data_IF_869820100476
#
_entry.id   IF_869820100476
#
_cell.length_a   1.000
_cell.length_b   1.000
_cell.length_c   1.000
_cell.angle_alpha   90.00
_cell.angle_beta   90.00
_cell.angle_gamma   90.00
#
_symmetry.space_group_name_H-M   'P 1'
#
loop_
_entity.id
_entity.type
_entity.pdbx_description
1 polymer ?
#
# COMPACT_ATOMS: atom_id res chain seq x y z
N UNK A 1 9.96 2.16 9.86
CA UNK A 1 10.66 1.31 9.22
C UNK A 1 12.17 1.02 7.92
N UNK A 2 13.19 0.69 8.58
CA UNK A 2 14.06 1.35 7.45
C UNK A 2 14.42 0.13 6.37
N UNK A 3 14.36 0.35 5.22
CA UNK A 3 14.95 -0.61 4.28
C UNK A 3 15.76 -1.34 4.63
N UNK A 4 16.33 -2.69 3.76
CA UNK A 4 17.57 -2.99 3.80
C UNK A 4 18.65 -2.45 2.58
N UNK A 5 19.81 -1.93 2.82
CA UNK A 5 20.18 -1.69 1.18
C UNK A 5 20.44 -2.00 0.25
N UNK A 6 20.07 -1.94 -0.92
CA UNK A 6 20.26 -2.44 -2.15
C UNK A 6 21.72 -3.26 -2.52
N UNK A 7 21.10 -4.16 -3.03
CA UNK A 7 22.62 -4.77 -3.60
C UNK A 7 23.73 -3.89 -4.51
N UNK A 8 24.99 -4.01 -4.95
CA UNK A 8 25.36 -3.66 -6.06
C UNK A 8 25.18 -4.25 -6.79
N UNK A 9 25.26 -3.31 -8.08
CA UNK A 9 24.86 -3.15 -9.40
C UNK A 9 25.83 -4.55 -9.85
N UNK A 10 24.95 -5.78 -10.14
CA UNK A 10 25.93 -6.85 -11.14
C UNK A 10 25.86 -6.64 -12.93
N UNK A 11 25.59 -5.40 -13.18
CA UNK A 11 24.84 -5.17 -14.60
C UNK A 11 25.54 -4.18 -14.94
N UNK A 12 25.48 -3.52 -16.35
CA UNK A 12 26.10 -2.13 -16.53
C UNK A 12 25.61 -1.19 -15.93
N UNK A 13 25.97 -0.34 -15.83
CA UNK A 13 25.95 0.96 -14.70
C UNK A 13 25.73 1.95 -15.80
N UNK A 14 24.75 3.18 -15.78
CA UNK A 14 24.58 4.25 -16.21
C UNK A 14 24.44 5.50 -15.13
N UNK A 15 25.45 6.57 -14.70
CA UNK A 15 25.01 7.40 -14.32
C UNK A 15 24.47 8.48 -14.52
N UNK A 16 23.64 8.64 -14.19
CA UNK A 16 22.69 10.51 -15.06
C UNK A 16 22.67 11.52 -13.62
N UNK A 17 22.60 12.61 -14.23
CA UNK A 17 23.08 13.76 -13.25
C UNK A 17 22.06 15.28 -14.12
N UNK A 18 21.06 14.79 -15.15
CA UNK A 18 20.38 15.79 -15.95
C UNK A 18 18.79 15.32 -16.48
N UNK A 19 18.01 16.22 -16.14
CA UNK A 19 16.62 15.28 -17.13
C UNK A 19 16.84 14.86 -18.12
N UNK A 20 17.45 15.51 -18.93
CA UNK A 20 17.54 15.10 -20.45
C UNK A 20 18.38 13.37 -20.58
N UNK A 21 19.28 13.30 -19.51
CA UNK A 21 20.20 11.89 -19.15
C UNK A 21 18.78 10.96 -18.57
N UNK A 22 18.30 11.51 -17.47
CA UNK A 22 17.56 10.55 -17.27
C UNK A 22 16.09 9.73 -17.99
N UNK A 23 15.66 11.11 -18.84
CA UNK A 23 14.66 10.73 -20.15
C UNK A 23 14.68 9.92 -20.55
N UNK A 24 16.49 9.95 -21.23
CA UNK A 24 17.23 8.89 -22.48
C UNK A 24 17.54 7.72 -21.68
N UNK A 25 17.96 7.98 -20.36
CA UNK A 25 18.63 6.71 -19.65
C UNK A 25 17.13 5.64 -19.47
N UNK A 26 16.34 5.92 -19.06
CA UNK A 26 14.87 5.29 -18.65
C UNK A 26 14.33 4.61 -20.28
N UNK A 27 14.25 5.26 -20.92
CA UNK A 27 13.63 5.30 -22.32
C UNK A 27 14.63 3.79 -23.39
N UNK A 28 15.55 3.96 -23.22
CA UNK A 28 16.64 3.66 -24.15
C UNK A 28 17.57 1.94 -23.19
N UNK A 29 16.57 2.07 -21.96
CA UNK A 29 17.22 1.23 -20.74
C UNK A 29 17.08 -0.26 -21.81
N UNK A 30 18.55 -0.75 -21.08
CA UNK A 30 18.73 -2.50 -21.77
C UNK A 30 18.29 -3.28 -20.62
N UNK A 31 18.45 -4.49 -21.17
CA UNK A 31 17.85 -5.66 -19.81
C UNK A 31 19.12 -5.77 -18.80
N UNK A 32 19.12 -5.98 -17.39
CA UNK A 32 19.94 -6.23 -16.76
C UNK A 32 20.96 -4.84 -16.34
N UNK A 33 20.09 -3.41 -17.19
CA UNK A 33 21.11 -2.28 -16.51
C UNK A 33 20.45 -1.59 -15.20
N UNK A 34 21.39 -0.96 -14.88
CA UNK A 34 21.38 -0.31 -13.76
C UNK A 34 21.32 1.82 -13.76
N UNK A 35 20.61 2.15 -13.66
CA UNK A 35 20.23 3.76 -13.93
C UNK A 35 20.65 4.11 -12.35
N UNK A 36 21.92 4.93 -12.52
CA UNK A 36 22.18 5.23 -10.83
C UNK A 36 22.28 7.19 -11.33
N UNK A 37 20.81 7.20 -10.11
CA UNK A 37 20.59 8.74 -10.41
C UNK A 37 21.14 9.81 -9.48
N UNK A 38 22.21 10.48 -9.94
CA UNK A 38 22.68 11.91 -9.30
C UNK A 38 21.91 12.32 -8.24
N UNK A 39 22.04 12.65 -7.01
CA UNK A 39 21.25 13.90 -5.85
C UNK A 39 21.02 14.90 -6.64
N UNK A 40 19.98 15.28 -6.75
CA UNK A 40 19.51 16.78 -7.54
C UNK A 40 17.75 16.71 -7.44
N UNK A 41 17.05 17.74 -8.33
CA UNK A 41 15.66 17.77 -8.17
C UNK A 41 15.40 18.11 -10.06
N UNK A 42 14.44 17.01 -10.56
CA UNK A 42 14.58 16.73 -11.45
C UNK A 42 12.98 16.86 -12.13
N UNK A 43 12.84 18.15 -12.63
CA UNK A 43 11.14 18.33 -13.07
C UNK A 43 11.25 17.95 -14.25
N UNK A 44 10.99 16.57 -14.24
CA UNK A 44 10.55 15.92 -15.28
C UNK A 44 9.38 16.21 -16.75
N UNK A 45 9.54 16.81 -17.61
CA UNK A 45 8.75 17.55 -18.86
C UNK A 45 7.62 16.65 -18.94
N UNK A 46 7.92 14.82 -19.01
CA UNK A 46 7.10 14.42 -19.48
C UNK A 46 6.99 13.05 -18.76
N UNK A 47 5.60 11.86 -18.78
CA UNK A 47 5.96 10.97 -18.47
C UNK A 47 6.95 9.91 -18.82
N UNK A 48 7.41 9.08 -18.48
CA UNK A 48 8.63 8.21 -18.65
C UNK A 48 8.39 6.56 -18.59
N UNK A 49 8.57 5.37 -19.75
CA UNK A 49 8.56 4.51 -19.25
C UNK A 49 10.07 3.58 -18.90
N UNK A 50 9.77 2.94 -18.07
CA UNK A 50 11.00 1.90 -18.33
C UNK A 50 10.32 0.00 -18.98
N UNK A 51 10.94 -0.01 -20.05
CA UNK A 51 10.27 -0.88 -20.97
C UNK A 51 11.22 -2.35 -20.89
N UNK A 52 12.40 -2.58 -20.46
CA UNK A 52 13.47 -3.90 -20.43
C UNK A 52 13.27 -4.50 -19.18
N UNK A 53 13.60 -5.75 -19.04
CA UNK A 53 13.80 -6.50 -17.99
C UNK A 53 14.62 -6.43 -17.18
N UNK A 54 14.41 -6.66 -15.74
CA UNK A 54 15.68 -6.49 -14.71
C UNK A 54 16.44 -4.92 -14.77
N UNK A 55 15.97 -4.44 -15.11
CA UNK A 55 16.56 -2.62 -15.32
C UNK A 55 16.11 -2.27 -13.30
N UNK A 56 17.08 -1.74 -13.19
CA UNK A 56 17.21 -0.86 -11.84
C UNK A 56 17.02 0.43 -11.92
N UNK A 57 16.52 1.44 -11.57
CA UNK A 57 16.50 2.81 -11.67
C UNK A 57 16.35 3.15 -9.91
N UNK A 58 17.65 3.88 -9.47
CA UNK A 58 18.26 3.93 -8.05
C UNK A 58 19.13 5.76 -8.01
N UNK A 59 18.80 6.12 -6.74
CA UNK A 59 19.41 6.84 -6.23
C UNK A 59 21.15 6.25 -6.15
N UNK A 60 22.18 7.38 -6.76
CA UNK A 60 23.50 7.08 -6.62
C UNK A 60 24.46 6.67 -5.09
N UNK A 61 23.10 8.03 -3.98
CA UNK A 61 23.96 8.27 -3.19
C UNK A 61 23.14 6.98 -2.00
N UNK A 62 21.63 6.06 -2.38
CA UNK A 62 20.74 5.73 -1.83
C UNK A 62 20.18 6.69 -0.33
N UNK A 63 19.89 7.66 -0.76
CA UNK A 63 19.01 8.98 0.35
C UNK A 63 18.23 8.87 -0.77
N UNK A 64 16.99 8.15 -0.80
CA UNK A 64 15.72 8.88 -1.20
C UNK A 64 15.44 10.26 -1.34
N UNK A 65 15.77 11.39 -0.29
CA UNK A 65 15.24 12.19 -0.05
C UNK A 65 16.05 13.37 -0.97
N UNK A 66 16.99 12.86 -1.90
CA UNK A 66 17.94 13.73 -2.19
C UNK A 66 17.93 13.58 -3.97
N UNK A 67 17.04 12.41 -4.67
CA UNK A 67 16.45 12.30 -5.81
C UNK A 67 15.39 12.34 -5.78
N UNK A 68 14.97 13.91 -6.82
CA UNK A 68 13.49 14.43 -6.47
C UNK A 68 12.61 14.17 -7.95
N UNK A 69 12.17 13.53 -8.61
CA UNK A 69 11.63 13.34 -10.07
C UNK A 69 10.46 14.13 -9.40
N UNK A 70 10.16 15.47 -10.17
CA UNK A 70 9.07 16.68 -10.02
C UNK A 70 8.40 16.65 -11.33
N UNK A 71 6.62 16.37 -10.82
CA UNK A 71 5.91 16.08 -11.98
C UNK A 71 5.30 17.34 -12.27
N UNK A 72 5.21 18.97 -11.29
CA UNK A 72 4.95 20.33 -10.73
C UNK A 72 4.95 20.85 -12.28
N UNK A 73 5.85 20.55 -13.47
CA UNK A 73 5.94 20.85 -14.98
C UNK A 73 5.42 20.23 -15.75
N UNK A 74 5.61 18.93 -15.49
CA UNK A 74 4.32 18.31 -16.45
C UNK A 74 3.07 18.39 -16.86
N UNK A 75 3.40 18.51 -18.25
CA UNK A 75 1.76 18.59 -18.81
C UNK A 75 1.02 17.13 -19.13
N UNK A 76 1.68 15.52 -18.58
CA UNK A 76 1.05 14.70 -18.05
C UNK A 76 0.49 14.53 -16.63
N UNK A 77 -0.83 13.79 -16.46
CA UNK A 77 -0.83 13.53 -15.20
C UNK A 77 -0.29 12.12 -14.77
N UNK A 78 0.55 11.47 -15.14
CA UNK A 78 1.83 10.71 -14.91
C UNK A 78 2.83 10.90 -14.98
N UNK A 79 3.77 9.98 -14.02
CA UNK A 79 5.44 10.35 -14.12
C UNK A 79 6.00 9.59 -14.48
N UNK A 80 5.96 8.25 -13.69
CA UNK A 80 7.10 7.11 -14.05
C UNK A 80 6.35 5.90 -14.50
N UNK A 81 6.71 4.90 -14.98
CA UNK A 81 5.70 3.84 -15.75
C UNK A 81 6.36 2.50 -15.64
N UNK A 82 6.03 1.13 -15.89
CA UNK A 82 6.61 0.10 -16.11
C UNK A 82 5.68 -0.67 -17.43
N UNK A 83 6.21 -1.19 -18.17
CA UNK A 83 5.68 -1.63 -18.91
C UNK A 83 5.94 -2.76 -20.23
N UNK A 84 5.41 -3.98 -20.33
CA UNK A 84 6.03 -5.35 -21.05
C UNK A 84 7.40 -5.54 -20.37
N UNK A 85 7.64 -5.16 -18.70
CA UNK A 85 8.92 -5.84 -18.98
C UNK A 85 8.41 -6.54 -17.18
N UNK A 86 9.91 -7.41 -16.88
CA UNK A 86 9.70 -7.95 -15.94
C UNK A 86 10.88 -7.97 -14.63
N UNK A 87 11.18 -8.20 -13.31
CA UNK A 87 12.24 -8.18 -12.17
C UNK A 87 12.82 -6.35 -12.72
N UNK A 88 11.96 -5.67 -12.65
CA UNK A 88 12.32 -4.04 -12.59
C UNK A 88 12.66 -3.55 -11.32
N UNK A 89 13.48 -3.02 -10.69
CA UNK A 89 13.50 -2.51 -9.14
C UNK A 89 13.49 -1.00 -9.52
N UNK A 90 12.75 0.01 -8.85
CA UNK A 90 12.87 1.05 -8.38
C UNK A 90 12.87 1.65 -7.20
N UNK A 91 14.10 2.74 -6.72
CA UNK A 91 14.51 2.80 -5.80
C UNK A 91 15.44 4.18 -5.25
N UNK A 92 15.00 3.94 -4.04
CA UNK A 92 15.58 5.01 -3.14
C UNK A 92 15.75 6.57 -3.82
N UNK A 93 14.62 6.76 -3.63
CA UNK A 93 13.87 8.08 -5.03
C UNK A 93 12.87 8.65 -4.66
N UNK A 94 12.39 10.17 -4.22
CA UNK A 94 11.09 10.78 -4.19
C UNK A 94 10.59 11.12 -5.90
N UNK A 95 9.57 10.66 -6.20
CA UNK A 95 7.91 11.25 -6.98
C UNK A 95 7.77 12.23 -6.18
N UNK A 96 6.77 13.27 -6.79
CA UNK A 96 6.28 13.89 -6.18
C UNK A 96 5.40 15.32 -7.36
N UNK A 97 4.04 16.19 -6.72
CA UNK A 97 3.85 16.77 -7.05
C UNK A 97 3.38 16.36 -8.49
N UNK A 98 2.34 15.24 -8.69
CA UNK A 98 1.79 14.51 -9.59
C UNK A 98 0.75 14.56 -10.05
N UNK A 99 -0.45 15.12 -10.60
CA UNK A 99 -1.82 14.95 -11.14
C UNK A 99 -2.76 13.98 -10.82
N UNK A 100 -1.90 12.80 -11.60
CA UNK A 100 -2.96 11.45 -11.41
C UNK A 100 -1.92 10.67 -10.79
N UNK A 101 -0.94 9.62 -11.52
CA UNK A 101 -0.46 8.17 -10.68
C UNK A 101 1.03 8.79 -10.90
N UNK A 102 1.71 8.37 -9.56
CA UNK A 102 3.00 8.74 -9.52
C UNK A 102 3.71 7.35 -10.47
N UNK A 103 3.41 6.26 -9.98
CA UNK A 103 4.25 5.14 -10.69
C UNK A 103 2.59 4.78 -11.31
N UNK A 104 2.98 4.34 -12.26
CA UNK A 104 2.01 3.75 -13.36
C UNK A 104 2.39 2.20 -13.82
N UNK A 105 1.52 0.88 -13.11
CA UNK A 105 2.25 -0.41 -13.71
C UNK A 105 0.98 -0.36 -14.91
N UNK A 106 1.42 -0.25 -16.32
CA UNK A 106 0.71 -0.79 -17.68
C UNK A 106 0.77 -2.45 -17.34
N UNK A 107 -0.45 -2.82 -16.72
CA UNK A 107 -0.43 -4.15 -16.40
C UNK A 107 -0.99 -5.02 -16.84
N UNK A 108 -1.62 -4.39 -18.22
CA UNK A 108 -2.53 -5.51 -19.22
C UNK A 108 -1.43 -5.21 -20.48
N UNK A 109 -0.11 -5.24 -20.06
CA UNK A 109 1.66 -5.53 -21.18
C UNK A 109 2.24 -6.38 -20.19
N UNK A 110 2.23 -7.68 -19.04
CA UNK A 110 2.56 -7.77 -18.95
C UNK A 110 3.51 -8.07 -17.48
N UNK A 111 3.59 -7.15 -17.33
CA UNK A 111 4.43 -6.05 -16.00
C UNK A 111 4.35 -7.43 -15.10
N UNK A 112 5.84 -7.95 -14.49
CA UNK A 112 6.02 -9.22 -13.83
C UNK A 112 7.34 -8.42 -12.79
N UNK A 113 6.70 -9.13 -11.61
CA UNK A 113 8.21 -8.85 -10.46
C UNK A 113 8.32 -7.35 -10.47
N UNK A 114 7.82 -6.48 -10.20
CA UNK A 114 8.27 -5.22 -9.78
C UNK A 114 8.50 -4.71 -8.56
N UNK A 115 9.34 -4.43 -8.37
CA UNK A 115 9.69 -3.82 -6.73
C UNK A 115 9.79 -2.35 -6.89
N UNK A 116 8.95 -1.52 -5.71
CA UNK A 116 9.33 -0.17 -5.53
C UNK A 116 9.73 -0.36 -4.32
N UNK A 117 10.77 0.51 -3.95
CA UNK A 117 11.58 -0.05 -2.55
C UNK A 117 11.99 1.32 -2.16
N UNK A 118 11.70 1.81 -0.57
CA UNK A 118 12.80 2.96 -0.26
C UNK A 118 12.02 4.03 -0.64
N UNK A 119 11.09 4.38 -1.40
CA UNK A 119 11.01 5.57 -1.99
C UNK A 119 9.99 6.85 -1.37
N UNK A 120 9.43 7.85 -1.51
CA UNK A 120 9.13 8.75 -1.21
C UNK A 120 7.61 8.89 -2.10
N UNK A 121 6.71 9.11 -2.20
CA UNK A 121 5.38 9.13 -3.25
C UNK A 121 4.63 10.18 -2.50
N UNK A 122 4.77 11.67 -2.89
CA UNK A 122 4.68 12.86 -2.28
C UNK A 122 3.86 13.31 -2.89
N UNK A 123 2.82 14.09 -2.22
CA UNK A 123 1.30 14.71 -3.18
C UNK A 123 1.19 14.44 -4.58
N UNK A 124 0.49 13.48 -4.67
CA UNK A 124 -0.14 12.63 -5.52
C UNK A 124 -1.73 12.60 -5.86
N UNK A 125 -2.31 13.39 -7.01
CA UNK A 125 -3.61 13.79 -6.60
C UNK A 125 -4.59 12.41 -6.89
N UNK A 126 -4.46 11.25 -7.82
CA UNK A 126 -5.04 10.08 -7.99
C UNK A 126 -4.56 9.00 -7.00
N UNK A 127 -3.50 8.59 -7.48
CA UNK A 127 -2.68 7.37 -7.04
C UNK A 127 -1.16 7.23 -6.84
N UNK A 128 -0.81 7.13 -5.59
CA UNK A 128 0.64 6.82 -5.79
C UNK A 128 1.24 6.62 -6.69
N UNK A 129 0.67 4.82 -6.35
CA UNK A 129 1.08 3.30 -7.26
C UNK A 129 -0.31 3.04 -8.14
N UNK A 130 -0.71 3.36 -9.08
CA UNK A 130 -1.67 2.45 -10.14
C UNK A 130 -0.82 1.06 -11.02
N UNK A 131 -1.92 0.29 -10.71
CA UNK A 131 -2.14 -1.10 -11.27
C UNK A 131 -3.18 -0.77 -12.36
N UNK A 132 -3.07 -1.36 -13.53
CA UNK A 132 -4.50 -0.70 -14.71
C UNK A 132 -5.56 -1.54 -14.60
N UNK A 133 -6.64 -2.03 -15.16
CA UNK A 133 -7.31 -2.87 -15.48
C UNK A 133 -6.26 -4.18 -16.44
N UNK A 134 -6.61 -5.08 -16.44
CA UNK A 134 -6.38 -6.31 -17.32
C UNK A 134 -7.09 -7.10 -17.88
N UNK A 135 -7.28 -7.01 -19.63
CA UNK A 135 -8.81 -7.24 -20.25
C UNK A 135 -8.40 -8.67 -19.72
N UNK A 136 -9.83 -9.29 -20.24
CA UNK A 136 -10.15 -10.75 -20.37
C UNK A 136 -9.40 -11.76 -20.91
N UNK A 137 -8.79 -11.40 -22.32
CA UNK A 137 -8.06 -12.46 -23.13
C UNK A 137 -7.02 -12.73 -22.56
N UNK A 138 -6.63 -13.33 -22.32
CA UNK A 138 -5.15 -13.83 -21.80
C UNK A 138 -4.83 -13.00 -20.39
N UNK A 139 -5.83 -12.75 -19.27
CA UNK A 139 -5.58 -12.06 -18.20
C UNK A 139 -4.71 -13.04 -17.07
N UNK A 140 -4.82 -14.27 -17.64
CA UNK A 140 -4.01 -14.97 -16.24
C UNK A 140 -2.71 -15.52 -16.61
N UNK A 141 -1.99 -14.75 -18.00
CA UNK A 141 -0.97 -14.81 -18.70
C UNK A 141 -0.26 -13.72 -18.10
N UNK A 142 -0.80 -12.94 -17.98
CA UNK A 142 -0.62 -11.05 -18.35
C UNK A 142 -0.67 -10.45 -17.37
N UNK A 143 -1.32 -10.98 -16.10
CA UNK A 143 -1.52 -10.32 -14.89
C UNK A 143 -0.59 -10.39 -14.36
N UNK A 144 -0.27 -9.11 -13.44
CA UNK A 144 1.15 -8.64 -12.82
C UNK A 144 0.91 -9.54 -11.36
N UNK A 145 2.17 -9.97 -11.42
CA UNK A 145 2.82 -11.24 -10.26
C UNK A 145 3.70 -10.65 -9.05
N UNK A 146 3.97 -11.36 -8.14
CA UNK A 146 5.05 -11.49 -7.52
C UNK A 146 5.85 -10.22 -7.02
N UNK A 147 4.84 -9.13 -7.62
CA UNK A 147 5.40 -7.12 -6.79
C UNK A 147 5.62 -7.05 -5.61
N UNK A 148 6.41 -6.05 -5.79
CA UNK A 148 6.83 -5.57 -3.96
C UNK A 148 6.65 -4.51 -4.11
N UNK A 149 6.10 -3.47 -2.74
CA UNK A 149 5.86 -1.98 -2.71
C UNK A 149 6.11 -2.09 -1.23
N UNK A 150 7.53 -1.81 -1.26
CA UNK A 150 7.77 -2.04 0.67
C UNK A 150 8.76 -0.68 0.93
N UNK A 151 8.94 -0.95 2.32
CA UNK A 151 9.97 0.72 2.78
C UNK A 151 9.32 1.88 2.21
N UNK A 152 8.19 1.78 1.52
CA UNK A 152 8.00 3.70 1.04
C UNK A 152 7.39 4.57 1.78
N UNK A 153 7.58 5.44 2.17
CA UNK A 153 6.56 6.77 2.47
C UNK A 153 5.41 7.40 1.41
N UNK A 154 4.16 6.96 2.04
CA UNK A 154 3.11 7.62 1.28
C UNK A 154 2.93 8.92 1.82
N UNK A 155 2.78 10.20 1.67
CA UNK A 155 2.20 10.75 2.04
C UNK A 155 1.77 12.33 1.33
N UNK A 156 0.53 12.97 1.44
CA UNK A 156 0.20 14.36 0.84
C UNK A 156 0.08 15.28 2.19
N UNK A 157 0.47 16.87 1.76
CA UNK A 157 0.68 17.66 2.77
C UNK A 157 -0.97 18.16 3.36
N UNK A 158 -1.98 17.78 2.64
CA UNK A 158 -3.31 18.19 2.82
C UNK A 158 -4.09 17.59 2.20
N UNK A 159 -5.50 17.72 2.17
CA UNK A 159 -6.33 16.60 1.50
C UNK A 159 -6.49 17.14 0.02
N UNK A 160 -6.66 16.38 -0.70
CA UNK A 160 -7.20 16.39 -2.10
C UNK A 160 -8.35 17.56 -2.23
N UNK A 161 -8.14 18.56 -3.49
CA UNK A 161 -9.38 19.33 -4.04
C UNK A 161 -9.70 19.13 -5.17
N UNK A 162 -10.38 19.47 -5.83
CA UNK A 162 -11.42 19.00 -6.82
C UNK A 162 -10.36 19.75 -7.94
N UNK A 163 -9.05 20.84 -7.90
CA UNK A 163 -8.93 21.84 -8.69
C UNK A 163 -7.38 20.89 -8.72
N UNK A 164 -7.35 20.11 -8.07
CA UNK A 164 -6.22 19.14 -8.04
C UNK A 164 -6.16 18.50 -9.40
N UNK A 165 -7.38 17.98 -9.77
CA UNK A 165 -7.25 16.60 -10.65
C UNK A 165 -8.81 17.51 -11.39
N UNK A 166 -8.54 18.10 -12.53
CA UNK A 166 -9.99 17.87 -13.28
C UNK A 166 -10.71 17.29 -13.96
N UNK A 167 -10.04 15.66 -14.07
CA UNK A 167 -10.66 14.49 -14.96
C UNK A 167 -10.97 13.67 -13.44
N UNK A 168 -11.29 14.42 -12.16
CA UNK A 168 -11.85 13.41 -10.80
C UNK A 168 -12.98 13.03 -11.09
N UNK A 169 -13.69 12.01 -10.80
CA UNK A 169 -15.11 11.71 -11.72
C UNK A 169 -15.58 10.85 -10.18
N UNK A 170 -15.18 11.12 -9.06
CA UNK A 170 -15.11 10.94 -8.00
C UNK A 170 -15.68 12.27 -6.84
N UNK A 171 -15.94 13.56 -7.37
CA UNK A 171 -16.00 14.75 -6.40
C UNK A 171 -14.80 15.01 -5.28
N UNK A 172 -13.46 14.83 -5.66
CA UNK A 172 -12.25 14.49 -5.55
C UNK A 172 -12.18 13.77 -4.47
N UNK A 173 -12.50 12.41 -4.75
CA UNK A 173 -12.25 11.52 -3.74
C UNK A 173 -11.59 10.21 -4.34
N UNK A 174 -11.62 10.56 -5.86
CA UNK A 174 -10.82 9.68 -6.45
C UNK A 174 -9.15 9.86 -6.25
N UNK A 175 -8.43 9.40 -4.67
CA UNK A 175 -7.52 9.19 -4.59
C UNK A 175 -7.28 8.03 -3.41
N UNK A 176 -5.76 7.73 -3.66
CA UNK A 176 -5.54 6.45 -3.10
C UNK A 176 -3.87 6.33 -3.30
N UNK A 177 -3.39 5.84 -2.13
CA UNK A 177 -1.77 5.36 -1.61
C UNK A 177 -1.46 4.62 -2.69
N UNK A 178 -1.91 3.49 -3.06
CA UNK A 178 -1.77 2.19 -3.45
C UNK A 178 -3.47 1.75 -4.31
N UNK A 179 -3.52 1.52 -5.91
CA UNK A 179 -4.69 1.05 -6.05
C UNK A 179 -4.40 0.29 -6.83
N UNK A 180 -4.11 -1.14 -7.02
CA UNK A 180 -4.07 -2.11 -8.08
C UNK A 180 -5.41 -3.11 -8.53
N UNK A 181 -5.40 -3.42 -9.48
CA UNK A 181 -6.62 -4.41 -9.90
C UNK A 181 -5.57 -5.76 -10.62
N UNK A 182 -6.14 -6.97 -10.17
CA UNK A 182 -5.72 -8.01 -10.83
C UNK A 182 -4.35 -8.71 -10.13
N UNK A 183 -3.67 -7.94 -9.44
CA UNK A 183 -2.86 -8.14 -8.77
C UNK A 183 -2.72 -9.98 -8.36
N UNK A 184 -1.47 -10.58 -7.88
CA UNK A 184 -1.29 -12.06 -7.67
C UNK A 184 0.10 -12.02 -7.11
N UNK A 185 -0.04 -12.43 -6.09
CA UNK A 185 1.02 -12.87 -5.08
C UNK A 185 2.00 -11.66 -4.70
N UNK A 186 1.37 -10.70 -4.52
CA UNK A 186 2.08 -8.99 -4.50
C UNK A 186 2.35 -9.37 -2.68
N UNK A 187 3.27 -8.40 -2.52
CA UNK A 187 3.80 -8.11 -0.73
C UNK A 187 3.66 -6.73 -0.80
N UNK A 188 3.10 -6.09 -0.02
CA UNK A 188 2.83 -4.75 0.05
C UNK A 188 3.09 -4.84 1.65
N UNK A 189 4.34 -4.45 2.08
CA UNK A 189 5.19 -4.26 3.62
C UNK A 189 5.55 -3.02 3.92
N UNK A 190 5.65 -2.64 4.99
CA UNK A 190 6.81 -1.66 5.86
C UNK A 190 6.51 -0.58 5.15
N UNK A 191 5.48 -0.11 4.66
CA UNK A 191 5.27 1.02 4.43
C UNK A 191 4.45 2.22 5.46
N UNK A 192 4.72 3.37 5.37
CA UNK A 192 4.04 4.43 5.92
C UNK A 192 3.39 5.27 4.87
N UNK A 193 1.74 5.26 5.43
CA UNK A 193 1.04 6.21 5.18
C UNK A 193 0.67 7.56 5.76
N UNK A 194 0.68 8.29 5.01
CA UNK A 194 0.11 9.70 5.84
C UNK A 194 -0.87 10.79 4.97
N UNK A 195 -1.99 10.66 5.17
CA UNK A 195 -2.90 12.10 5.03
C UNK A 195 -3.57 11.58 3.55
N UNK A 196 -3.43 10.30 3.17
CA UNK A 196 -3.76 10.18 1.94
C UNK A 196 -5.67 10.03 1.75
N UNK A 197 -6.03 11.38 1.86
CA UNK A 197 -7.28 12.42 1.82
C UNK A 197 -8.13 12.52 0.81
N UNK A 198 -9.32 12.46 0.38
CA UNK A 198 -10.11 13.06 -0.34
C UNK A 198 -10.99 14.42 0.20
N UNK A 199 -11.49 15.11 -1.28
CA UNK A 199 -11.79 16.54 -0.28
C UNK A 199 -13.12 16.40 0.31
N UNK A 200 -13.81 15.00 0.14
CA UNK A 200 -14.86 15.35 1.52
C UNK A 200 -14.90 14.04 2.57
N UNK A 201 -13.52 13.52 2.68
CA UNK A 201 -12.90 12.33 3.60
C UNK A 201 -13.79 11.28 3.33
N UNK A 202 -13.63 10.93 2.00
CA UNK A 202 -14.30 9.40 1.32
C UNK A 202 -13.26 8.68 -0.29
N UNK A 203 -11.96 9.43 0.35
CA UNK A 203 -11.20 8.64 -0.51
C UNK A 203 -10.36 7.13 0.21
N UNK A 204 -10.22 6.51 -1.45
CA UNK A 204 -10.27 4.64 -1.63
C UNK A 204 -9.34 4.14 -0.74
N UNK A 205 -8.66 4.72 0.25
CA UNK A 205 -7.74 4.58 1.11
C UNK A 205 -6.38 4.30 1.12
N UNK A 206 -5.24 4.21 1.69
CA UNK A 206 -3.96 4.10 1.42
C UNK A 206 -3.48 2.72 0.61
N UNK A 207 -4.22 1.40 0.84
CA UNK A 207 -4.13 0.57 -0.20
C UNK A 207 -5.52 0.22 -0.37
N UNK A 208 -5.65 0.00 -1.51
CA UNK A 208 -7.01 -0.45 -2.24
C UNK A 208 -6.28 -1.45 -3.36
N UNK A 209 -7.39 -2.93 -2.88
CA UNK A 209 -6.60 -4.11 -3.58
C UNK A 209 -8.07 -4.47 -4.24
N UNK A 210 -8.75 -4.66 -5.69
CA UNK A 210 -9.84 -5.16 -5.97
C UNK A 210 -9.52 -5.98 -7.28
N UNK A 211 -10.80 -6.55 -8.52
CA UNK A 211 -11.15 -7.09 -9.27
C UNK A 211 -9.96 -8.55 -9.59
N UNK A 212 -10.47 -9.15 -9.05
CA UNK A 212 -9.97 -10.59 -8.98
C UNK A 212 -8.30 -10.79 -8.12
N UNK A 213 -8.09 -9.48 -7.30
CA UNK A 213 -6.83 -9.92 -6.63
C UNK A 213 -6.38 -10.89 -5.78
N UNK A 214 -5.21 -11.76 -5.97
CA UNK A 214 -5.18 -12.99 -5.69
C UNK A 214 -3.64 -13.40 -4.76
N UNK A 215 -3.82 -13.68 -3.99
CA UNK A 215 -3.20 -14.22 -2.79
C UNK A 215 -2.13 -12.94 -2.47
N UNK A 216 -2.65 -12.15 -2.25
CA UNK A 216 -1.55 -10.61 -2.20
C UNK A 216 -1.59 -10.68 -0.21
N UNK A 217 -0.56 -10.01 -0.32
CA UNK A 217 0.10 -9.85 1.62
C UNK A 217 -0.03 -8.61 1.68
N UNK A 218 -0.79 -7.93 2.43
CA UNK A 218 -0.30 -6.74 3.05
C UNK A 218 -0.43 -6.49 4.75
N UNK A 219 1.26 -6.36 4.72
CA UNK A 219 1.83 -6.34 6.59
C UNK A 219 2.52 -5.37 6.83
N UNK A 220 2.69 -5.56 7.86
CA UNK A 220 3.32 -4.34 8.39
C UNK A 220 3.65 -3.17 8.04
N UNK A 221 2.14 -2.25 7.74
CA UNK A 221 2.28 -0.98 7.13
C UNK A 221 1.71 -0.27 8.18
N UNK A 222 2.08 0.92 8.12
CA UNK A 222 1.63 1.76 9.46
C UNK A 222 1.11 3.07 8.75
N UNK A 223 -0.37 3.11 8.91
CA UNK A 223 -1.12 4.19 8.12
C UNK A 223 -2.06 5.27 8.94
N UNK A 224 -1.95 6.13 9.06
CA UNK A 224 -1.85 7.92 9.76
C UNK A 224 -3.10 8.65 8.72
N UNK A 225 -3.86 8.71 9.17
CA UNK A 225 -4.63 9.87 8.92
C UNK A 225 -5.13 9.89 7.58
N UNK A 226 -5.35 8.87 6.98
CA UNK A 226 -6.22 8.01 5.55
C UNK A 226 -7.89 8.24 5.74
N UNK A 227 -8.26 8.48 4.62
CA UNK A 227 -9.88 8.37 4.79
C UNK A 227 -9.94 7.18 5.11
N UNK A 228 -9.40 5.63 4.32
CA UNK A 228 -9.77 4.68 4.73
C UNK A 228 -8.29 3.90 4.49
N UNK A 229 -8.07 3.24 5.62
CA UNK A 229 -6.53 2.33 5.77
C UNK A 229 -6.34 1.12 4.69
N UNK A 230 -7.50 0.08 4.88
CA UNK A 230 -7.72 -1.05 3.75
C UNK A 230 -8.51 -0.94 3.29
N UNK A 231 -8.32 -1.03 1.99
CA UNK A 231 -9.54 -1.38 1.22
C UNK A 231 -9.46 -3.11 0.63
N UNK A 232 -10.14 -4.07 0.41
CA UNK A 232 -9.81 -5.19 0.04
C UNK A 232 -11.36 -5.27 -0.88
N UNK A 233 -11.15 -4.38 -1.90
CA UNK A 233 -12.43 -4.97 -3.01
C UNK A 233 -13.32 -3.17 -2.65
N UNK A 234 -14.28 -3.72 -3.84
CA UNK A 234 -15.23 -2.33 -4.11
C UNK A 234 -16.72 -2.72 -4.27
N UNK A 235 -18.03 -1.91 -3.91
CA UNK A 235 -18.81 -2.09 -4.54
C UNK A 235 -19.83 -2.40 -6.02
N UNK A 236 -18.52 -1.63 -6.75
CA UNK A 236 -18.61 -1.74 -8.44
C UNK A 236 -18.27 -3.32 -8.63
N UNK A 237 -18.60 -3.79 -9.39
CA UNK A 237 -18.21 -5.41 -9.93
C UNK A 237 -18.47 -4.76 -11.17
N UNK A 238 -17.12 -5.41 -12.02
CA UNK A 238 -17.25 -5.28 -13.15
C UNK A 238 -17.42 -6.89 -14.18
N UNK A 239 -18.50 -7.06 -14.96
CA UNK A 239 -18.32 -8.48 -16.12
C UNK A 239 -17.68 -9.44 -15.77
N UNK A 240 -18.02 -10.32 -14.88
CA UNK A 240 -17.14 -11.77 -15.28
C UNK A 240 -16.44 -11.49 -13.79
N UNK A 241 -16.05 -10.49 -13.16
CA UNK A 241 -15.64 -10.71 -11.47
C UNK A 241 -16.27 -10.67 -10.46
N UNK A 242 -16.70 -11.84 -9.79
CA UNK A 242 -17.10 -12.42 -8.74
C UNK A 242 -16.74 -12.12 -7.40
N UNK A 243 -15.64 -12.57 -7.22
CA UNK A 243 -15.13 -11.25 -6.04
C UNK A 243 -13.47 -10.66 -6.31
N UNK A 244 -13.65 -9.46 -5.52
CA UNK A 244 -12.62 -9.11 -5.52
C UNK A 244 -10.96 -9.50 -5.41
N UNK A 245 -11.38 -9.69 -4.03
CA UNK A 245 -10.23 -10.46 -3.32
C UNK A 245 -10.17 -11.80 -3.33
N UNK A 246 -9.22 -12.45 -3.75
CA UNK A 246 -9.13 -14.17 -3.00
C UNK A 246 -8.14 -14.70 -2.89
N UNK A 247 -8.18 -15.50 -1.42
CA UNK A 247 -7.04 -15.71 -0.50
C UNK A 247 -6.06 -14.22 -0.07
N UNK A 248 -6.13 -13.39 -0.07
CA UNK A 248 -5.83 -11.84 -0.01
C UNK A 248 -5.32 -12.26 1.63
N UNK A 249 -4.30 -11.66 2.51
CA UNK A 249 -4.01 -11.41 3.53
C UNK A 249 -3.84 -10.16 4.00
N UNK A 250 -4.40 -9.39 5.04
CA UNK A 250 -3.85 -8.39 5.90
C UNK A 250 -3.62 -8.87 7.13
N UNK A 251 -2.27 -8.37 7.82
CA UNK A 251 -2.34 -8.97 8.98
C UNK A 251 -0.85 -7.47 9.63
N UNK A 252 -0.51 -7.86 10.62
CA UNK A 252 0.32 -7.38 11.89
C UNK A 252 0.68 -5.47 10.93
N UNK A 253 -0.36 -4.54 10.49
CA UNK A 253 -0.71 -3.30 10.40
C UNK A 253 -1.09 -2.42 11.72
N UNK A 254 -0.37 -1.51 11.34
CA UNK A 254 -0.93 -0.27 12.48
C UNK A 254 -2.21 0.53 11.41
N UNK A 255 -2.88 0.98 12.08
CA UNK A 255 -3.99 2.09 11.51
C UNK A 255 -4.67 2.76 12.36
N UNK A 256 -4.18 4.45 12.44
CA UNK A 256 -4.72 5.45 13.67
C UNK A 256 -5.73 6.56 12.47
N UNK A 257 -6.63 6.53 12.98
CA UNK A 257 -7.09 7.88 12.54
C UNK A 257 -7.67 8.16 11.23
N UNK A 258 -8.59 6.66 10.73
CA UNK A 258 -9.40 5.77 9.17
C UNK A 258 -10.71 6.26 9.36
N UNK A 259 -11.35 8.07 9.10
CA UNK A 259 -12.47 8.00 9.63
C UNK A 259 -13.45 7.50 9.05
N UNK A 260 -13.62 6.77 7.78
CA UNK A 260 -14.31 6.01 7.04
C UNK A 260 -14.52 4.50 7.39
N UNK A 261 -13.40 3.83 7.67
CA UNK A 261 -12.75 2.77 8.32
C UNK A 261 -11.10 1.95 8.64
N UNK A 262 -10.93 1.29 8.99
CA UNK A 262 -9.73 0.80 9.34
C UNK A 262 -9.48 -0.40 8.45
N UNK A 263 -10.27 -1.11 8.11
CA UNK A 263 -10.48 -2.48 7.05
C UNK A 263 -11.80 -2.58 6.24
N UNK A 264 -11.41 -2.25 5.19
CA UNK A 264 -12.61 -2.57 4.39
C UNK A 264 -13.05 -4.18 3.75
N UNK A 265 -13.83 -4.84 3.63
CA UNK A 265 -13.88 -6.04 2.85
C UNK A 265 -15.06 -6.17 2.14
N UNK A 266 -15.11 -6.10 0.48
CA UNK A 266 -16.20 -6.05 0.01
C UNK A 266 -15.81 -7.14 -1.19
N UNK A 267 -16.59 -8.43 -1.59
CA UNK A 267 -16.76 -9.27 -2.70
C UNK A 267 -15.38 -10.19 -2.18
N UNK A 268 -15.33 -10.93 -1.09
CA UNK A 268 -14.04 -11.43 -1.22
C UNK A 268 -14.15 -12.45 -0.91
N UNK A 269 -13.02 -13.70 -1.12
CA UNK A 269 -13.45 -15.31 -0.82
C UNK A 269 -12.04 -15.58 -0.64
N UNK A 270 -12.14 -16.22 0.83
CA UNK A 270 -10.97 -17.26 1.65
C UNK A 270 -9.70 -15.98 1.99
N UNK A 271 -10.31 -14.76 2.65
CA UNK A 271 -9.97 -13.70 2.82
C UNK A 271 -9.17 -14.03 4.34
N UNK A 272 -8.42 -13.16 4.76
CA UNK A 272 -8.02 -13.07 6.21
C UNK A 272 -7.64 -11.66 6.61
N UNK A 273 -8.14 -11.44 7.85
CA UNK A 273 -7.79 -10.01 8.47
C UNK A 273 -7.26 -10.62 9.82
N UNK A 274 -5.91 -10.67 9.91
CA UNK A 274 -4.83 -11.25 11.33
C UNK A 274 -4.32 -10.23 12.22
N UNK A 275 -4.41 -10.23 13.23
CA UNK A 275 -3.45 -9.32 14.00
C UNK A 275 -3.30 -7.89 14.00
N UNK A 276 -3.92 -6.77 13.42
CA UNK A 276 -3.95 -5.65 13.37
C UNK A 276 -4.35 -4.91 14.26
N UNK A 277 -4.05 -4.06 14.62
CA UNK A 277 -4.11 -2.75 15.51
C UNK A 277 -4.70 -1.59 14.80
N UNK A 278 -6.07 -1.60 15.29
CA UNK A 278 -6.85 -0.06 14.28
C UNK A 278 -7.12 0.93 16.07
N UNK A 279 -6.46 2.14 15.65
CA UNK A 279 -6.93 2.97 17.01
C UNK A 279 -7.63 4.18 15.93
N UNK A 280 -8.79 4.28 16.55
CA UNK A 280 -9.71 5.36 15.90
C UNK A 280 -10.92 5.67 16.96
N UNK A 281 -10.55 6.45 18.65
CA UNK A 281 -11.37 6.76 19.19
C UNK A 281 -12.70 6.96 19.15
N UNK A 282 -12.50 8.29 18.20
CA UNK A 282 -12.91 9.34 17.33
C UNK A 282 -13.73 8.72 15.89
N UNK A 283 -13.77 7.62 15.24
CA UNK A 283 -14.06 7.00 14.11
C UNK A 283 -15.59 7.63 13.89
N UNK A 284 -15.61 8.50 12.81
CA UNK A 284 -16.79 9.39 12.21
C UNK A 284 -17.95 7.95 12.10
N UNK A 285 -17.45 7.27 11.52
CA UNK A 285 -18.72 6.36 10.65
C UNK A 285 -18.79 5.11 11.80
N UNK A 286 -18.21 4.83 12.95
CA UNK A 286 -18.45 4.14 14.09
C UNK A 286 -18.10 2.72 13.70
N UNK A 287 -16.96 2.44 12.79
CA UNK A 287 -16.82 1.10 12.11
C UNK A 287 -14.94 1.09 11.62
N UNK A 288 -14.35 -0.01 12.82
CA UNK A 288 -12.70 0.42 12.68
C UNK A 288 -12.55 -1.24 11.90
N UNK A 289 -13.13 -1.89 11.86
CA UNK A 289 -13.49 -3.03 10.51
C UNK A 289 -14.86 -2.91 9.89
N UNK A 290 -14.68 -2.23 8.66
CA UNK A 290 -16.30 -2.95 8.18
C UNK A 290 -16.23 -4.00 6.60
N UNK A 291 -17.31 -5.39 6.83
CA UNK A 291 -17.58 -5.90 6.13
C UNK A 291 -18.70 -6.15 5.28
N UNK A 292 -18.68 -5.74 3.95
CA UNK A 292 -20.35 -5.72 3.05
C UNK A 292 -20.24 -7.05 1.97
N UNK A 293 -21.21 -7.33 1.91
CA UNK A 293 -21.73 -7.78 0.51
C UNK A 293 -21.25 -9.61 0.62
N UNK A 294 -20.65 -10.21 -0.45
CA UNK A 294 -19.96 -11.66 0.09
C UNK A 294 -19.03 -11.60 0.05
N UNK A 295 -18.73 -12.01 1.62
CA UNK A 295 -17.16 -12.54 2.04
C UNK A 295 -16.81 -13.91 2.54
N UNK A 296 -16.89 -14.79 1.47
CA UNK A 296 -17.00 -16.11 1.80
C UNK A 296 -15.39 -16.52 2.07
N UNK A 297 -16.03 -17.42 3.10
CA UNK A 297 -14.62 -18.08 4.31
C UNK A 297 -13.43 -17.18 4.65
N UNK A 298 -14.33 -15.46 5.00
CA UNK A 298 -13.56 -14.79 5.68
C UNK A 298 -13.20 -14.97 6.79
N UNK A 299 -11.61 -14.52 7.23
CA UNK A 299 -11.53 -14.83 8.66
C UNK A 299 -10.96 -13.54 9.40
N UNK A 300 -11.74 -13.23 10.34
CA UNK A 300 -11.13 -11.40 10.95
C UNK A 300 -10.55 -12.18 12.35
N UNK A 301 -9.30 -12.48 12.94
CA UNK A 301 -8.82 -13.08 13.57
C UNK A 301 -8.24 -12.46 14.40
N UNK A 302 -7.81 -12.20 16.27
CA UNK A 302 -6.56 -11.31 17.17
C UNK A 302 -6.62 -9.93 16.59
N UNK A 303 -7.11 -8.68 15.74
CA UNK A 303 -7.17 -7.60 15.87
C UNK A 303 -7.20 -7.11 17.14
N UNK A 304 -6.87 -5.91 17.22
CA UNK A 304 -7.11 -4.84 18.53
C UNK A 304 -7.24 -3.84 17.62
N UNK A 305 -9.06 -3.57 18.58
CA UNK A 305 -9.80 -2.30 17.89
C UNK A 305 -9.94 -1.44 19.02
N UNK A 306 -9.09 -0.58 18.95
CA UNK A 306 -9.60 0.90 20.15
C UNK A 306 -10.18 1.64 19.35
N UNK A 307 -11.16 1.89 19.73
CA UNK A 307 -12.57 2.44 19.60
C UNK A 307 -13.74 1.94 19.21
N UNK A 308 -15.12 2.32 18.08
CA UNK A 308 -15.99 1.74 18.01
C UNK A 308 -16.46 0.15 17.40
N UNK A 309 -15.38 -0.49 17.40
CA UNK A 309 -15.29 -2.06 16.57
C UNK A 309 -15.80 -2.28 15.62
N UNK A 310 -16.50 -3.33 15.30
CA UNK A 310 -16.66 -3.93 14.22
C UNK A 310 -18.00 -3.90 13.50
N UNK A 311 -18.20 -2.98 12.10
CA UNK A 311 -19.63 -3.74 11.32
C UNK A 311 -19.65 -4.31 10.25
N UNK A 312 -20.47 -5.33 10.81
CA UNK A 312 -20.76 -6.59 10.02
C UNK A 312 -22.05 -6.55 9.21
N UNK A 313 -22.14 -6.33 7.48
CA UNK A 313 -23.12 -5.58 6.75
C UNK A 313 -23.18 -7.15 5.30
N UNK A 314 -22.62 -7.72 5.81
CA UNK A 314 -21.72 -9.51 4.51
C UNK A 314 -23.08 -9.89 4.85
N UNK A 315 -23.52 -10.21 3.79
CA UNK A 315 -24.49 -11.84 3.63
C UNK A 315 -23.70 -12.72 3.86
N UNK A 316 -22.55 -12.90 3.64
CA UNK A 316 -21.64 -14.51 3.98
C UNK A 316 -21.70 -14.21 5.67
N UNK A 317 -21.32 -15.71 6.22
CA UNK A 317 -20.80 -15.91 7.50
C UNK A 317 -19.38 -16.15 7.24
N UNK A 318 -18.80 -14.73 8.26
CA UNK A 318 -17.82 -14.69 8.72
C UNK A 318 -17.12 -15.13 9.93
N UNK A 319 -15.75 -16.10 10.21
CA UNK A 319 -15.16 -16.10 11.18
C UNK A 319 -14.64 -15.08 11.97
N UNK A 320 -15.15 -14.42 13.17
CA UNK A 320 -14.44 -13.81 14.16
C UNK A 320 -13.84 -14.70 15.16
N UNK A 321 -12.55 -14.53 15.89
CA UNK A 321 -11.85 -15.22 16.67
C UNK A 321 -10.95 -14.43 17.37
N UNK A 322 -10.85 -14.37 18.60
CA UNK A 322 -10.22 -13.60 19.53
C UNK A 322 -9.51 -11.92 19.54
N UNK A 323 -10.79 -11.62 18.94
CA UNK A 323 -10.83 -9.95 18.55
C UNK A 323 -11.23 -8.99 19.68
N UNK A 324 -10.20 -7.90 20.22
CA UNK A 324 -9.89 -7.31 21.21
C UNK A 324 -10.80 -5.87 21.20
N UNK A 325 -11.81 -5.52 21.28
CA UNK A 325 -12.73 -4.14 21.22
C UNK A 325 -13.12 -3.90 22.49
N UNK A 326 -11.91 -2.53 22.52
CA UNK A 326 -12.12 -1.63 23.93
C UNK A 326 -11.12 0.05 23.36
N UNK A 327 -11.34 0.89 23.56
CA UNK A 327 -10.38 1.81 23.79
C UNK A 327 -9.05 1.39 24.57
N UNK A 328 -8.01 1.28 24.06
CA UNK A 328 -7.09 1.35 24.92
C UNK A 328 -5.76 2.41 24.37
N UNK A 329 -6.22 3.64 24.57
CA UNK A 329 -5.00 4.76 24.19
C UNK A 329 -4.59 4.65 25.18
N UNK A 330 -4.74 4.30 26.45
CA UNK A 330 -3.48 4.33 27.41
C UNK A 330 -2.32 3.64 27.48
N UNK A 331 -2.64 2.29 26.58
CA UNK A 331 -2.28 1.42 26.45
C UNK A 331 -1.08 1.53 25.21
N UNK A 332 -1.02 2.02 24.51
CA UNK A 332 0.04 2.18 23.20
C UNK A 332 0.95 3.41 23.68
N UNK A 333 2.46 3.29 22.85
CA UNK A 333 3.56 3.69 23.10
C UNK A 333 3.68 5.41 22.87
N UNK A 334 2.78 5.84 21.45
CA UNK A 334 2.32 7.10 21.53
C UNK A 334 0.73 6.92 19.91
N UNK A 335 -0.11 6.88 20.23
CA UNK A 335 -0.66 7.08 19.65
C UNK A 335 -1.34 8.07 18.47
N UNK A 336 -0.67 9.38 18.77
CA UNK A 336 -1.29 10.52 18.49
C UNK A 336 -0.17 10.56 16.95
N UNK A 337 1.18 9.72 17.11
CA UNK A 337 2.07 9.81 16.39
C UNK A 337 1.98 8.57 15.44
N UNK A 338 1.09 7.98 15.76
CA UNK A 338 0.94 6.69 14.76
C UNK A 338 1.43 5.26 15.73
N UNK A 339 1.90 5.59 16.49
CA UNK A 339 2.63 4.14 17.31
C UNK A 339 2.48 3.98 18.12
N UNK A 340 1.48 2.32 17.38
CA UNK A 340 0.76 1.35 18.63
C UNK A 340 1.10 0.36 19.25
N UNK A 341 2.67 0.54 19.26
CA UNK A 341 3.35 -0.38 20.39
C UNK A 341 2.91 -0.18 21.56
N UNK A 342 2.50 -1.59 22.08
CA UNK A 342 1.96 -1.52 23.87
C UNK A 342 2.66 -1.35 24.41
N UNK A 343 2.40 -0.97 25.82
CA UNK A 343 2.82 -1.01 26.71
C UNK A 343 2.28 -1.67 27.76
N UNK A 344 2.84 -1.94 28.83
CA UNK A 344 2.69 -2.90 30.05
C UNK A 344 1.45 -2.56 30.37
N UNK A 345 0.53 -1.50 30.63
CA UNK A 345 -0.70 -1.62 30.44
C UNK A 345 -1.36 -2.02 29.65
N UNK A 346 -1.14 -2.78 28.28
CA UNK A 346 -1.73 -3.11 27.35
C UNK A 346 -2.14 -4.70 28.32
N UNK A 347 -2.23 -5.18 29.69
CA UNK A 347 -3.03 -6.20 30.10
C UNK A 347 -4.69 -7.38 29.60
N UNK A 348 -4.71 -6.64 28.45
CA UNK A 348 -6.04 -7.32 28.23
C UNK A 348 -5.60 -7.83 26.78
N UNK A 349 -4.67 -7.36 26.30
CA UNK A 349 -4.01 -7.91 25.25
C UNK A 349 -2.68 -8.91 24.86
N UNK A 350 -1.99 -8.31 25.87
CA UNK A 350 -0.83 -9.32 26.16
C UNK A 350 -1.00 -10.29 26.47
N UNK A 351 -0.50 -12.15 26.04
CA UNK A 351 -0.48 -13.16 26.10
C UNK A 351 -2.01 -13.54 26.04
N UNK A 352 -3.32 -12.83 25.44
CA UNK A 352 -4.50 -13.07 24.98
C UNK A 352 -4.93 -13.74 23.90
N UNK A 353 -4.23 -13.50 22.60
CA UNK A 353 -4.59 -14.07 21.30
C UNK A 353 -4.16 -15.95 21.38
N UNK A 354 -4.93 -16.08 20.49
CA UNK A 354 -4.99 -17.36 19.93
C UNK A 354 -4.05 -17.92 18.95
N UNK A 355 -3.30 -18.43 18.80
CA UNK A 355 -2.43 -18.62 18.34
C UNK A 355 -2.34 -19.55 17.02
N UNK A 356 -2.00 -18.48 15.63
CA UNK A 356 -2.19 -18.98 14.41
C UNK A 356 -0.53 -19.40 13.81
N UNK A 357 -1.12 -20.56 13.37
CA UNK A 357 0.11 -20.60 12.51
C UNK A 357 0.73 -20.26 11.58
N UNK A 358 0.37 -19.31 10.47
CA UNK A 358 0.52 -18.56 9.62
C UNK A 358 1.15 -16.63 9.89
N UNK A 359 1.08 -17.10 11.26
CA UNK A 359 1.34 -15.32 12.11
C UNK A 359 2.56 -15.37 12.98
N UNK A 360 3.66 -15.84 12.47
CA UNK A 360 4.66 -16.32 13.75
C UNK A 360 5.71 -15.34 14.06
N UNK A 361 5.32 -13.87 13.06
CA UNK A 361 6.16 -12.65 13.54
C UNK A 361 5.32 -11.78 13.43
N UNK A 362 5.53 -10.58 14.69
CA UNK A 362 4.71 -9.65 14.69
C UNK A 362 4.84 -7.74 13.67
N UNK A 363 4.74 -6.77 13.95
CA UNK A 363 4.71 -5.80 12.75
C UNK A 363 6.84 -5.56 12.73
N UNK A 364 7.26 -5.77 14.24
CA UNK A 364 8.85 -5.69 14.23
C UNK A 364 9.08 -6.88 13.61
N UNK A 365 8.75 -8.00 13.10
CA UNK A 365 9.31 -9.40 13.21
C UNK A 365 9.80 -9.79 14.47
N UNK A 366 9.45 -9.45 15.44
CA UNK A 366 9.29 -10.27 16.43
C UNK A 366 8.81 -11.65 16.92
N UNK A 367 9.15 -12.86 17.49
CA UNK A 367 8.71 -14.01 17.46
C UNK A 367 7.41 -13.79 18.84
N UNK A 368 6.11 -14.11 17.89
CA UNK A 368 4.81 -14.56 18.61
C UNK A 368 5.32 -16.33 19.32
N UNK A 369 5.47 -16.34 20.57
CA UNK A 369 5.55 -17.50 21.31
C UNK A 369 4.04 -17.74 21.83
N UNK A 370 3.58 -16.62 23.04
CA UNK A 370 2.29 -16.43 23.34
C UNK A 370 2.04 -14.99 22.89
N UNK A 371 1.30 -15.09 21.85
CA UNK A 371 0.75 -14.12 20.99
C UNK A 371 -0.22 -12.99 21.65
N UNK A 372 0.31 -12.01 21.38
CA UNK A 372 -0.69 -10.71 22.24
C UNK A 372 -1.27 -10.18 20.85
N UNK A 373 -2.89 -9.84 21.17
CA UNK A 373 -3.83 -9.25 20.38
C UNK A 373 -3.21 -8.27 19.85
N UNK A 374 -3.35 -7.90 18.41
CA UNK A 374 -3.04 -6.71 17.62
C UNK A 374 -1.69 -7.22 16.74
N UNK A 375 -1.21 -5.97 16.57
CA UNK A 375 -0.03 -5.88 15.30
C UNK A 375 1.79 -6.15 16.01
N UNK A 376 1.11 -5.87 17.62
CA UNK A 376 2.48 -6.01 18.16
C UNK A 376 2.75 -7.10 19.22
N UNK A 377 3.90 -7.32 19.50
CA UNK A 377 4.34 -8.04 20.70
C UNK A 377 4.86 -7.51 21.29
N UNK A 378 4.56 -7.23 22.77
CA UNK A 378 5.24 -6.61 24.05
C UNK A 378 6.54 -7.47 24.82
N UNK A 379 7.53 -7.27 24.16
CA UNK A 379 8.25 -7.94 24.75
C UNK A 379 9.77 -7.33 26.11
N UNK A 380 9.34 -8.05 26.83
CA UNK A 380 10.49 -7.22 27.83
C UNK A 380 11.92 -6.87 27.68
N UNK A 381 11.94 -5.67 27.46
CA UNK A 381 13.73 -5.25 27.45
C UNK A 381 14.30 -5.29 28.71
#
# INVERSE_FOLDING_TARGET
PTAPPLPEPHGAAVDVSTVEGLVAAVEQAQAGQTIRVADGHYFMPRYVEIRADNVTLRSASGQRHRVVLDGARSPHGELLGVRACSGVTIADLTIQNVRWNGFKINSETNVQKLTICNCIIHNIWQRGVKGVKVPPEGREAIRPKGCRIQYCLFYNDRPKRLADDSADIANGNYIAGIDVMYARDWVISDNVFVGIQGSTGEGRGAIFLWFDTQRCTVERNIIIDCDVGLQLGNPHRADGVEYHCVGCVARNNFITRAPEAGIVTVYTKDCRVLHNTIHDPASRMSRLIRTVFANDGLVVANNLLSGPGMRNESDSKIEFIGNLIKDMTSAFADPASGNLHLTQAATEAIDKAVPLPDVMEDIDRQLRIKPDIGADELVDK
#
